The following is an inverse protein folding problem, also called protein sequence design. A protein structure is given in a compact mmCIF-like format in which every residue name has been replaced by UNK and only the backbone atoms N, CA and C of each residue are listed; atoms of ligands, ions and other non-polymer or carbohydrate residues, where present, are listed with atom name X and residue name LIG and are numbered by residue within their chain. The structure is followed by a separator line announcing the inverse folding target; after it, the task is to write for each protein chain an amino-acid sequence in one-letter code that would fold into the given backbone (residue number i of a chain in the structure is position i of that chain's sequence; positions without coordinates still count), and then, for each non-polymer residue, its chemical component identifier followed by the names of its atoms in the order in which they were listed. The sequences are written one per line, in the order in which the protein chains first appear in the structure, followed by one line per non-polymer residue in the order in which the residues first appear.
data_IF_694129088006
#
_entry.id   IF_694129088006
#
_cell.length_a   1.000
_cell.length_b   1.000
_cell.length_c   1.000
_cell.angle_alpha   90.00
_cell.angle_beta   90.00
_cell.angle_gamma   90.00
#
_symmetry.space_group_name_H-M   'P 1'
#
loop_
_entity.id
_entity.type
_entity.pdbx_description
1 polymer ?
#
# COMPACT_ATOMS: atom_id res chain seq x y z
N UNK A 1 -32.13 5.37 7.90
CA UNK A 1 -30.38 4.52 7.75
C UNK A 1 -30.92 3.82 9.11
N UNK A 2 -30.35 2.43 8.01
CA UNK A 2 -30.19 1.21 8.84
C UNK A 2 -28.31 1.39 9.29
N UNK A 3 -28.64 0.31 10.32
CA UNK A 3 -27.41 -0.07 10.81
C UNK A 3 -25.82 -0.56 9.93
N UNK A 4 -26.51 -1.27 8.91
CA UNK A 4 -25.43 -2.16 7.60
C UNK A 4 -25.37 -0.88 6.80
N UNK A 5 -26.33 0.55 6.41
CA UNK A 5 -26.00 1.10 5.01
C UNK A 5 -24.96 2.77 6.45
N UNK A 6 -25.32 2.36 7.38
CA UNK A 6 -23.97 3.61 8.09
C UNK A 6 -23.43 2.67 8.37
N UNK A 7 -22.78 1.59 8.42
CA UNK A 7 -21.58 0.85 8.78
C UNK A 7 -21.06 0.96 7.14
N UNK A 8 -21.74 0.70 5.97
CA UNK A 8 -21.23 0.69 4.70
C UNK A 8 -20.82 1.90 4.52
N UNK A 9 -21.78 3.01 4.84
CA UNK A 9 -21.00 4.35 4.69
C UNK A 9 -19.43 5.29 5.60
N UNK A 10 -19.57 4.72 6.36
CA UNK A 10 -17.99 4.86 7.07
C UNK A 10 -17.28 4.30 6.87
N UNK A 11 -17.35 2.85 6.11
CA UNK A 11 -15.76 2.54 5.88
C UNK A 11 -16.08 2.68 4.10
N UNK A 12 -16.92 3.25 3.95
CA UNK A 12 -16.30 3.98 2.78
C UNK A 12 -15.49 5.69 2.67
N UNK A 13 -16.72 6.21 3.71
CA UNK A 13 -15.38 7.45 4.33
C UNK A 13 -14.34 7.23 4.77
N UNK A 14 -14.33 6.53 5.95
CA UNK A 14 -12.81 5.94 6.17
C UNK A 14 -11.99 5.91 5.05
N UNK A 15 -12.36 5.21 4.41
CA UNK A 15 -11.36 4.56 3.52
C UNK A 15 -10.97 5.95 2.29
N UNK A 16 -11.77 6.79 1.73
CA UNK A 16 -11.40 7.82 1.47
C UNK A 16 -10.56 8.80 1.72
N UNK A 17 -10.97 8.89 3.14
CA UNK A 17 -9.80 9.69 4.11
C UNK A 17 -8.22 8.89 4.35
N UNK A 18 -7.96 7.93 4.50
CA UNK A 18 -7.34 7.22 4.02
C UNK A 18 -6.55 7.27 3.20
N UNK A 19 -7.04 7.38 1.84
CA UNK A 19 -6.38 7.51 0.59
C UNK A 19 -5.79 9.23 0.39
N UNK A 20 -6.53 9.87 0.96
CA UNK A 20 -6.46 11.00 0.84
C UNK A 20 -4.96 11.95 1.54
N UNK A 21 -5.15 10.77 2.56
CA UNK A 21 -3.98 10.75 4.01
C UNK A 21 -2.87 10.52 3.10
N UNK A 22 -2.65 9.30 3.03
CA UNK A 22 -1.79 8.57 2.41
C UNK A 22 -1.39 8.61 1.11
N UNK A 23 -1.86 8.66 0.47
CA UNK A 23 -1.70 8.67 -1.32
C UNK A 23 -1.54 10.08 -1.72
N UNK A 24 -2.80 10.86 -1.59
CA UNK A 24 -2.40 12.40 -1.93
C UNK A 24 -2.09 13.35 -1.30
N UNK A 25 -1.55 13.21 -0.29
CA UNK A 25 -1.12 13.96 0.75
C UNK A 25 -1.91 15.17 0.75
N UNK A 26 -3.31 15.23 1.01
CA UNK A 26 -4.36 16.16 0.80
C UNK A 26 -5.31 15.72 1.83
N UNK A 27 -5.06 15.55 3.39
CA UNK A 27 -6.20 15.57 4.50
C UNK A 27 -7.27 16.29 3.82
N UNK A 28 -8.54 16.15 4.04
CA UNK A 28 -9.90 16.65 4.06
C UNK A 28 -10.26 17.10 5.49
N UNK A 29 -10.05 15.99 6.65
CA UNK A 29 -10.32 16.09 7.96
C UNK A 29 -9.46 16.23 8.76
N UNK A 30 -9.57 16.58 10.15
CA UNK A 30 -8.52 16.82 11.37
C UNK A 30 -8.52 15.07 11.41
N UNK A 31 -6.78 14.65 12.03
CA UNK A 31 -6.99 13.55 12.86
C UNK A 31 -8.25 13.34 13.59
N UNK A 32 -8.97 14.67 14.57
CA UNK A 32 -9.66 14.04 15.97
C UNK A 32 -10.95 13.89 14.89
N UNK A 33 -11.77 14.30 13.84
CA UNK A 33 -12.76 13.64 12.96
C UNK A 33 -12.84 12.83 12.63
N UNK A 34 -11.24 12.18 12.38
CA UNK A 34 -11.44 11.06 11.74
C UNK A 34 -11.39 9.53 12.82
N UNK A 35 -10.81 10.05 13.84
CA UNK A 35 -11.15 9.11 15.17
C UNK A 35 -12.44 9.47 15.45
N UNK A 36 -13.47 10.48 15.33
CA UNK A 36 -14.53 10.11 16.02
C UNK A 36 -15.70 9.04 14.61
N UNK A 37 -15.32 9.31 13.32
CA UNK A 37 -15.87 8.41 12.95
C UNK A 37 -15.09 6.72 13.00
N UNK A 38 -14.20 7.11 13.15
CA UNK A 38 -13.53 5.35 13.60
C UNK A 38 -14.15 5.09 14.62
N UNK A 39 -14.38 5.55 15.78
CA UNK A 39 -15.05 4.94 16.83
C UNK A 39 -16.16 4.66 16.67
N UNK A 40 -16.97 5.55 15.77
CA UNK A 40 -18.57 5.13 15.81
C UNK A 40 -18.64 4.05 15.08
N UNK A 41 -17.42 3.70 13.75
CA UNK A 41 -17.74 2.64 13.12
C UNK A 41 -17.07 0.95 14.06
N UNK A 42 -16.22 0.92 14.72
CA UNK A 42 -16.20 0.25 15.73
C UNK A 42 -17.27 -0.26 16.95
N UNK A 43 -17.71 1.11 17.04
CA UNK A 43 -19.04 0.57 17.56
C UNK A 43 -20.37 -0.21 17.25
N UNK A 44 -20.74 0.41 15.76
CA UNK A 44 -21.07 -0.04 15.55
C UNK A 44 -21.03 -1.59 14.84
N UNK A 45 -19.64 -2.18 14.50
CA UNK A 45 -19.13 -3.60 14.10
C UNK A 45 -19.68 -4.35 15.75
N UNK A 46 -19.14 -3.62 16.88
CA UNK A 46 -19.29 -4.36 18.03
C UNK A 46 -20.35 -4.95 18.13
N UNK A 47 -21.54 -3.84 18.25
CA UNK A 47 -23.68 -4.21 18.49
C UNK A 47 -23.88 -5.06 17.37
N UNK A 48 -23.07 -4.86 16.17
CA UNK A 48 -23.84 -5.67 14.59
C UNK A 48 -23.12 -7.00 14.33
N UNK A 49 -22.37 -8.07 15.16
CA UNK A 49 -21.62 -8.95 14.45
C UNK A 49 -21.89 -9.69 12.84
N UNK A 50 -23.21 -9.65 12.61
CA UNK A 50 -23.21 -10.08 11.22
C UNK A 50 -22.50 -9.07 10.35
N UNK A 51 -22.45 -7.83 10.33
CA UNK A 51 -21.59 -6.99 9.31
C UNK A 51 -19.77 -6.93 9.70
N UNK A 52 -19.25 -7.69 10.77
CA UNK A 52 -18.07 -7.98 10.22
C UNK A 52 -17.28 -8.39 9.40
N UNK A 53 -16.03 -7.72 8.88
CA UNK A 53 -15.63 -7.70 7.90
C UNK A 53 -14.09 -7.82 8.06
N UNK A 54 -13.34 -8.63 7.63
CA UNK A 54 -12.46 -8.60 7.65
C UNK A 54 -11.12 -7.52 7.22
N UNK A 55 -11.39 -6.75 6.29
CA UNK A 55 -11.28 -5.82 5.01
C UNK A 55 -11.90 -4.30 5.73
N UNK A 56 -12.45 -4.39 6.67
CA UNK A 56 -12.83 -2.92 7.60
C UNK A 56 -11.68 -2.39 7.82
N UNK A 57 -11.57 -1.17 7.78
CA UNK A 57 -10.40 -0.44 8.07
C UNK A 57 -10.33 -0.57 10.16
N UNK A 58 -10.84 -0.85 10.87
CA UNK A 58 -11.12 -1.43 12.15
C UNK A 58 -10.29 -2.41 12.28
N UNK A 59 -10.37 -3.22 11.47
CA UNK A 59 -9.05 -4.35 11.23
C UNK A 59 -7.93 -4.32 11.25
N UNK A 60 -7.02 -3.17 10.77
CA UNK A 60 -5.81 -2.94 9.98
C UNK A 60 -5.21 -2.83 11.09
N UNK A 61 -5.36 -2.37 12.38
CA UNK A 61 -4.71 -2.27 13.46
C UNK A 61 -4.31 -3.42 14.30
N UNK A 62 -3.20 -4.46 13.50
CA UNK A 62 -3.13 -5.73 14.07
C UNK A 62 -2.59 -5.91 15.20
N UNK A 63 -3.27 -6.41 16.09
CA UNK A 63 -3.27 -6.80 17.18
C UNK A 63 -1.76 -7.43 17.63
N UNK A 64 -0.85 -6.74 18.00
CA UNK A 64 0.51 -6.85 18.69
C UNK A 64 1.32 -8.67 19.09
N UNK A 65 0.47 -9.30 18.77
CA UNK A 65 0.53 -10.57 19.47
C UNK A 65 0.78 -11.56 18.29
N UNK A 66 2.02 -11.29 17.58
CA UNK A 66 2.45 -12.46 16.48
C UNK A 66 3.47 -13.30 16.89
N UNK A 67 3.05 -14.98 16.90
CA UNK A 67 4.46 -15.27 17.79
C UNK A 67 5.59 -15.45 16.57
N UNK A 68 5.25 -15.06 15.54
CA UNK A 68 6.36 -15.03 14.37
C UNK A 68 5.87 -14.90 12.83
N UNK A 69 6.37 -14.75 11.85
CA UNK A 69 6.79 -14.83 10.64
C UNK A 69 6.69 -16.25 9.72
N UNK A 70 5.34 -16.75 9.28
CA UNK A 70 5.36 -17.92 8.26
C UNK A 70 6.22 -17.98 7.21
N UNK A 71 6.97 -19.03 7.02
CA UNK A 71 7.80 -18.53 5.66
C UNK A 71 6.53 -18.59 4.59
N UNK A 72 6.51 -17.91 3.38
CA UNK A 72 6.07 -17.85 2.15
C UNK A 72 6.72 -18.23 0.89
N UNK A 73 6.45 -18.78 0.09
CA UNK A 73 7.14 -19.01 -1.33
C UNK A 73 6.44 -18.14 -1.94
N UNK A 74 7.74 -17.16 -2.94
CA UNK A 74 7.34 -16.23 -3.90
C UNK A 74 6.72 -17.39 -5.47
N UNK A 75 5.46 -17.06 -5.68
CA UNK A 75 5.00 -17.78 -7.20
C UNK A 75 6.18 -17.76 -8.07
N UNK A 76 6.64 -16.53 -7.94
CA UNK A 76 8.03 -16.32 -9.30
C UNK A 76 9.21 -15.43 -7.99
N UNK A 77 10.15 -15.92 -8.67
CA UNK A 77 11.81 -15.28 -8.20
C UNK A 77 11.75 -13.81 -7.92
N UNK A 78 12.23 -13.56 -6.64
CA UNK A 78 12.32 -11.96 -6.33
C UNK A 78 13.55 -11.95 -6.99
N UNK A 79 13.71 -11.15 -8.42
CA UNK A 79 15.03 -10.38 -8.51
C UNK A 79 15.87 -9.34 -7.60
N UNK A 80 17.37 -9.81 -7.41
CA UNK A 80 17.72 -8.72 -7.20
C UNK A 80 18.43 -7.44 -8.29
N UNK A 81 18.51 -6.12 -8.29
CA UNK A 81 19.28 -4.73 -8.55
C UNK A 81 20.81 -5.26 -8.52
N UNK A 82 21.38 -5.05 -9.72
CA UNK A 82 22.73 -4.77 -10.08
C UNK A 82 23.33 -3.25 -9.58
N UNK A 83 23.70 -3.23 -8.84
CA UNK A 83 24.17 -1.43 -8.02
C UNK A 83 25.49 -1.11 -9.14
N UNK A 84 25.96 0.37 -9.42
CA UNK A 84 26.73 0.99 -9.97
C UNK A 84 27.05 2.59 -9.42
N UNK A 85 28.41 2.71 -9.41
CA UNK A 85 28.43 4.51 -8.88
C UNK A 85 29.35 5.57 -9.77
N UNK A 86 29.11 4.70 -10.79
CA UNK A 86 30.01 5.68 -11.74
C UNK A 86 28.72 5.60 -13.38
N UNK A 87 28.58 6.96 -13.94
CA UNK A 87 28.33 6.97 -15.27
C UNK A 87 28.58 6.30 -16.39
N UNK A 88 29.94 5.98 -16.27
CA UNK A 88 30.17 5.02 -17.57
C UNK A 88 29.96 3.65 -17.06
N UNK A 89 29.33 2.86 -15.69
CA UNK A 89 29.03 1.83 -16.00
C UNK A 89 27.47 1.69 -16.37
N UNK A 90 26.81 3.21 -16.56
CA UNK A 90 25.53 3.21 -16.85
C UNK A 90 25.62 2.82 -18.47
N UNK A 91 26.62 3.66 -19.22
CA UNK A 91 27.11 3.69 -20.35
C UNK A 91 27.10 2.38 -20.86
N UNK A 92 27.93 1.47 -20.38
CA UNK A 92 28.46 0.21 -20.92
C UNK A 92 26.88 -0.77 -20.68
N UNK A 93 26.19 -0.27 -19.79
CA UNK A 93 24.68 -1.50 -19.69
C UNK A 93 23.74 -0.88 -20.53
N UNK A 94 23.17 0.12 -20.69
CA UNK A 94 22.84 0.68 -21.93
C UNK A 94 23.47 0.28 -23.70
N UNK A 95 24.73 0.53 -23.81
CA UNK A 95 25.49 -0.21 -24.72
C UNK A 95 24.96 -1.71 -24.90
N UNK A 96 25.33 -2.23 -23.73
CA UNK A 96 24.68 -3.91 -23.79
C UNK A 96 23.47 -4.32 -24.18
N UNK A 97 22.57 -3.74 -23.70
CA UNK A 97 20.87 -3.63 -24.04
C UNK A 97 21.03 -2.97 -25.66
N UNK A 98 21.36 -2.16 -25.67
CA UNK A 98 21.19 -1.63 -27.32
C UNK A 98 22.00 -2.98 -28.54
N UNK A 99 22.42 -3.66 -27.95
CA UNK A 99 23.56 -4.81 -28.86
C UNK A 99 22.61 -6.39 -28.60
N UNK A 100 22.02 -6.34 -27.50
CA UNK A 100 21.02 -7.58 -27.36
C UNK A 100 19.69 -7.59 -27.92
N UNK A 101 19.12 -6.16 -28.25
CA UNK A 101 18.12 -5.59 -28.37
C UNK A 101 18.55 -5.30 -30.33
N UNK A 102 19.72 -5.87 -30.65
CA UNK A 102 19.83 -5.04 -32.56
C UNK A 102 19.66 -3.76 -32.76
N UNK A 103 19.83 -3.09 -31.80
CA UNK A 103 20.19 -1.80 -32.23
C UNK A 103 18.42 -0.98 -32.19
N UNK A 104 17.44 -1.82 -31.85
CA UNK A 104 15.69 -1.09 -31.64
C UNK A 104 16.04 -0.05 -30.29
N UNK A 105 15.40 1.27 -30.69
CA UNK A 105 15.15 2.24 -29.79
C UNK A 105 14.41 1.74 -28.50
N UNK A 106 14.76 1.74 -27.38
CA UNK A 106 13.86 1.64 -26.05
C UNK A 106 14.07 2.64 -25.30
N UNK A 107 12.94 2.85 -24.17
CA UNK A 107 13.01 3.86 -23.11
C UNK A 107 13.90 2.78 -21.85
N UNK A 108 13.71 4.20 -21.01
CA UNK A 108 14.54 3.58 -19.68
C UNK A 108 13.58 4.98 -18.64
N UNK A 109 12.68 3.68 -17.68
CA UNK A 109 12.22 4.52 -17.03
C UNK A 109 13.11 5.06 -15.81
N UNK A 110 13.68 5.92 -15.27
CA UNK A 110 14.09 6.23 -13.99
C UNK A 110 12.91 6.30 -12.81
N UNK A 111 13.52 5.60 -11.80
CA UNK A 111 12.95 5.47 -10.53
C UNK A 111 13.89 5.81 -9.49
N UNK A 112 13.29 6.42 -8.36
CA UNK A 112 13.93 6.86 -7.04
C UNK A 112 13.78 5.91 -6.39
N UNK A 113 15.37 5.15 -6.12
CA UNK A 113 15.22 3.54 -5.19
C UNK A 113 15.56 4.20 -3.47
N UNK A 114 13.83 4.04 -2.97
CA UNK A 114 13.31 4.03 -2.20
C UNK A 114 14.28 2.63 -1.08
N UNK A 115 14.92 3.33 0.26
CA UNK A 115 16.05 2.38 0.83
C UNK A 115 14.78 1.56 2.25
N UNK A 116 13.95 0.70 1.54
CA UNK A 116 12.86 0.30 2.62
C UNK A 116 13.55 -0.32 3.90
N UNK A 117 12.92 -1.21 4.57
CA UNK A 117 12.93 -2.31 5.87
C UNK A 117 12.99 -3.49 5.44
#
# INVERSE_FOLDING_TARGET
MTAAERIEELRREINRHNHNYYVLNAPEISDRDFDMLLKELEALEKEHPEFADPLSPTQRVGSDLVQGFESAEHIHPMLSLSNTYSIGEVDEWFGRVSQGLGGEEFDVVGEMKFDGT
#
